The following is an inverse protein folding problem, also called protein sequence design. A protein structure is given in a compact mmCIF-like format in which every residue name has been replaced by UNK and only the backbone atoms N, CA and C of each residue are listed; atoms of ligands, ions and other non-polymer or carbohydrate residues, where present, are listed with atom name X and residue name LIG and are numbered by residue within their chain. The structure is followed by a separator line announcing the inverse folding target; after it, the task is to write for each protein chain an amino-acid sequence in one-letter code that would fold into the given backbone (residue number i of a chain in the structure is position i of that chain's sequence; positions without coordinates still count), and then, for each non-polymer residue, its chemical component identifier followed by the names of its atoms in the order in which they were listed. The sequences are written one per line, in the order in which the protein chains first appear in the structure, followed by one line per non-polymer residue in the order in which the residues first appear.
data_IF_450968314474
#
_entry.id   IF_450968314474
#
_cell.length_a   1.000
_cell.length_b   1.000
_cell.length_c   1.000
_cell.angle_alpha   90.00
_cell.angle_beta   90.00
_cell.angle_gamma   90.00
#
_symmetry.space_group_name_H-M   'P 1'
#
loop_
_entity.id
_entity.type
_entity.pdbx_description
1 polymer ?
#
# COMPACT_ATOMS: atom_id res chain seq x y z
N UNK A 1 2.96 -29.68 -57.29
CA UNK A 1 2.91 -29.86 -56.03
C UNK A 1 3.47 -28.88 -55.37
N UNK A 2 2.20 -28.10 -54.43
CA UNK A 2 3.15 -26.73 -53.86
C UNK A 2 3.79 -26.68 -52.57
N UNK A 3 5.00 -25.98 -52.88
CA UNK A 3 5.81 -26.03 -51.54
C UNK A 3 5.42 -24.50 -50.42
N UNK A 4 4.71 -24.34 -49.81
CA UNK A 4 4.05 -23.11 -49.05
C UNK A 4 5.27 -22.60 -48.13
N UNK A 5 6.13 -21.88 -47.96
CA UNK A 5 7.16 -21.50 -47.19
C UNK A 5 6.46 -20.26 -45.97
N UNK A 6 6.01 -21.01 -45.13
CA UNK A 6 5.65 -20.38 -43.80
C UNK A 6 6.71 -19.40 -43.18
N UNK A 7 6.75 -18.37 -43.24
CA UNK A 7 7.16 -17.09 -41.97
C UNK A 7 6.78 -17.40 -40.80
N UNK A 8 7.83 -17.74 -39.81
CA UNK A 8 7.99 -18.24 -38.44
C UNK A 8 8.17 -16.46 -38.18
N UNK A 9 7.39 -15.91 -37.93
CA UNK A 9 7.58 -14.74 -36.89
C UNK A 9 7.63 -15.17 -35.72
N UNK A 10 9.18 -14.69 -35.06
CA UNK A 10 9.14 -15.16 -33.44
C UNK A 10 8.39 -13.44 -33.29
N UNK A 11 7.54 -13.11 -32.86
CA UNK A 11 7.02 -11.80 -31.82
C UNK A 11 7.57 -12.32 -30.65
N UNK A 12 8.84 -11.25 -30.07
CA UNK A 12 8.74 -10.78 -28.86
C UNK A 12 7.83 -10.17 -28.09
N UNK A 13 7.02 -10.82 -27.84
CA UNK A 13 6.16 -9.86 -26.85
C UNK A 13 7.04 -8.79 -25.59
N UNK A 14 6.72 -7.78 -25.43
CA UNK A 14 7.37 -7.13 -24.56
C UNK A 14 6.45 -7.22 -23.16
N UNK A 15 6.95 -7.69 -22.11
CA UNK A 15 6.14 -7.94 -20.48
C UNK A 15 5.54 -7.16 -19.74
N UNK A 16 4.21 -7.18 -19.62
CA UNK A 16 3.50 -6.07 -19.26
C UNK A 16 3.61 -5.42 -18.11
N UNK A 17 5.42 -4.71 -17.85
CA UNK A 17 5.41 -4.01 -16.28
C UNK A 17 4.29 -3.41 -15.78
N UNK A 18 4.43 -4.03 -14.73
CA UNK A 18 3.36 -3.32 -13.07
C UNK A 18 3.15 -1.64 -12.99
N UNK A 19 2.42 -1.71 -12.63
CA UNK A 19 1.93 -0.28 -11.63
C UNK A 19 2.13 -0.37 -10.47
N UNK A 20 3.60 -0.11 -10.18
CA UNK A 20 3.92 -0.07 -8.57
C UNK A 20 5.49 0.27 -8.49
N UNK A 21 6.21 0.82 -7.83
CA UNK A 21 7.37 0.85 -7.52
C UNK A 21 7.69 -0.08 -6.62
N UNK A 22 7.02 -0.48 -5.77
CA UNK A 22 7.43 -1.15 -4.93
C UNK A 22 6.37 -2.33 -4.67
N UNK A 23 6.26 -3.75 -4.50
CA UNK A 23 6.06 -4.60 -3.94
C UNK A 23 6.18 -5.32 -2.61
N UNK A 24 5.24 -5.70 -2.00
CA UNK A 24 5.40 -6.73 -0.97
C UNK A 24 4.36 -7.64 -1.22
N UNK A 25 5.19 -8.77 -1.25
CA UNK A 25 5.02 -10.50 -1.26
C UNK A 25 4.65 -10.87 0.28
N UNK A 26 2.89 -10.99 0.19
CA UNK A 26 2.73 -11.51 1.52
C UNK A 26 2.73 -13.36 1.33
N UNK A 27 2.80 -14.19 2.70
CA UNK A 27 2.69 -15.60 2.44
C UNK A 27 1.95 -15.79 4.11
N UNK A 28 0.55 -16.61 4.41
CA UNK A 28 0.16 -16.92 5.87
C UNK A 28 0.52 -18.14 5.74
N UNK A 29 1.18 -18.11 7.12
CA UNK A 29 0.95 -19.91 7.47
C UNK A 29 -0.19 -20.44 7.41
N UNK A 30 -1.14 -19.79 8.31
CA UNK A 30 -3.55 -19.76 8.13
C UNK A 30 -3.79 -18.00 7.63
N UNK A 31 -4.39 -18.72 7.20
CA UNK A 31 -5.25 -16.97 6.29
C UNK A 31 -5.85 -16.60 7.34
N UNK A 32 -5.22 -15.05 7.71
CA UNK A 32 -6.12 -14.29 8.17
C UNK A 32 -7.51 -13.84 7.78
N UNK A 33 -8.74 -13.89 8.99
CA UNK A 33 -9.68 -12.61 8.88
C UNK A 33 -9.63 -11.77 7.83
N UNK A 34 -10.59 -11.34 7.30
CA UNK A 34 -10.44 -10.28 6.22
C UNK A 34 -10.05 -9.12 6.99
N UNK A 35 -10.52 -8.56 7.80
CA UNK A 35 -10.92 -7.26 8.72
C UNK A 35 -9.14 -7.23 9.34
N UNK A 36 -8.34 -8.24 9.57
CA UNK A 36 -7.20 -8.34 10.22
C UNK A 36 -6.42 -7.53 9.37
N UNK A 37 -6.64 -8.73 7.87
CA UNK A 37 -5.82 -8.08 6.69
C UNK A 37 -6.01 -6.60 6.38
N UNK A 38 -6.92 -6.30 6.43
CA UNK A 38 -7.40 -5.02 5.58
C UNK A 38 -6.62 -3.60 6.64
N UNK A 39 -7.18 -4.39 8.45
CA UNK A 39 -6.06 -3.11 8.99
C UNK A 39 -5.03 -3.00 9.22
N UNK A 40 -4.15 -4.26 9.07
CA UNK A 40 -3.08 -4.13 8.62
C UNK A 40 -2.62 -3.72 7.79
N UNK A 41 -3.33 -3.71 6.40
CA UNK A 41 -2.45 -2.97 5.22
C UNK A 41 -3.01 -1.40 5.31
N UNK A 42 -3.89 -1.18 5.61
CA UNK A 42 -3.98 0.20 6.48
C UNK A 42 -3.08 1.15 6.93
N UNK A 43 -2.79 0.18 8.07
CA UNK A 43 -1.96 0.63 8.82
C UNK A 43 -0.54 0.51 8.16
N UNK A 44 0.19 -0.51 7.79
CA UNK A 44 1.23 0.19 7.07
C UNK A 44 1.05 1.08 5.86
N UNK A 45 0.30 0.89 5.30
CA UNK A 45 0.20 2.33 4.13
C UNK A 45 0.08 3.51 5.14
N UNK A 46 -0.38 3.80 6.31
CA UNK A 46 -0.49 5.11 6.74
C UNK A 46 0.91 5.45 7.20
N UNK A 47 1.78 4.05 7.28
CA UNK A 47 3.42 4.08 8.36
C UNK A 47 4.40 4.61 6.92
N UNK A 48 4.00 4.10 5.90
CA UNK A 48 4.90 3.79 4.79
C UNK A 48 5.18 4.70 3.69
N UNK A 49 3.38 5.67 3.90
CA UNK A 49 3.52 6.36 2.35
C UNK A 49 4.29 7.84 2.43
N UNK A 50 4.03 8.39 4.33
CA UNK A 50 5.11 9.61 4.84
C UNK A 50 6.45 9.32 4.39
N UNK A 51 6.87 7.89 4.29
CA UNK A 51 8.75 7.77 3.59
C UNK A 51 8.17 7.97 2.18
N UNK A 52 7.26 7.82 1.19
CA UNK A 52 6.67 7.64 0.03
C UNK A 52 6.66 6.47 -0.82
N UNK A 53 6.85 5.37 0.02
CA UNK A 53 6.72 4.23 -0.37
C UNK A 53 5.21 3.75 -0.25
N UNK A 54 4.38 3.88 -1.34
CA UNK A 54 2.79 3.50 -1.75
C UNK A 54 3.39 1.71 -2.28
N UNK A 55 2.77 1.17 -1.20
CA UNK A 55 3.04 -0.38 -1.96
C UNK A 55 2.08 -1.17 -2.13
N UNK A 56 2.46 -1.99 -3.24
CA UNK A 56 1.76 -2.72 -4.06
C UNK A 56 1.28 -4.43 -2.75
N UNK A 57 0.35 -4.77 -2.43
CA UNK A 57 0.75 -5.95 -2.05
C UNK A 57 -0.05 -7.05 -3.15
N UNK A 58 0.90 -8.28 -2.90
CA UNK A 58 0.58 -9.45 -3.47
C UNK A 58 0.87 -10.42 -2.56
N UNK A 59 0.36 -12.13 -3.18
CA UNK A 59 0.22 -13.19 -2.57
C UNK A 59 1.61 -13.54 -3.43
N UNK A 60 2.35 -14.53 -2.11
CA UNK A 60 2.79 -15.40 -2.89
C UNK A 60 2.54 -16.44 -3.58
N UNK A 61 1.48 -16.99 -3.25
CA UNK A 61 0.42 -18.84 -3.85
C UNK A 61 0.01 -18.21 -4.85
N UNK A 62 -0.27 -17.06 -5.56
CA UNK A 62 -0.68 -16.52 -6.79
C UNK A 62 0.08 -15.66 -7.75
N UNK A 63 1.59 -15.71 -7.58
CA UNK A 63 2.32 -14.88 -8.55
C UNK A 63 1.56 -15.58 -9.70
N UNK A 64 1.75 -14.64 -10.80
CA UNK A 64 1.92 -14.66 -12.13
C UNK A 64 2.86 -13.86 -12.69
N UNK A 65 4.06 -15.11 -13.76
CA UNK A 65 5.12 -14.94 -14.13
C UNK A 65 5.50 -13.60 -14.84
N UNK A 66 4.39 -12.20 -15.36
CA UNK A 66 4.36 -11.24 -15.79
C UNK A 66 4.95 -9.90 -15.29
N UNK A 67 4.47 -9.78 -13.85
CA UNK A 67 4.61 -9.25 -12.40
C UNK A 67 5.99 -8.51 -12.37
N UNK A 68 6.09 -6.55 -12.77
CA UNK A 68 7.94 -6.25 -12.52
C UNK A 68 7.65 -5.08 -11.91
N UNK A 69 8.58 -5.05 -10.62
CA UNK A 69 8.72 -4.12 -9.53
C UNK A 69 9.87 -3.26 -9.28
N UNK A 70 10.35 -1.97 -9.41
CA UNK A 70 11.44 -1.74 -9.29
C UNK A 70 12.15 -2.19 -7.91
N UNK A 71 11.25 -1.74 -6.63
CA UNK A 71 11.74 -2.73 -5.41
C UNK A 71 11.06 -3.72 -4.90
N UNK A 72 11.02 -4.25 -3.89
CA UNK A 72 10.20 -5.49 -3.94
C UNK A 72 10.57 -6.00 -2.53
N UNK A 73 9.87 -7.11 -1.18
CA UNK A 73 10.33 -7.13 -0.09
C UNK A 73 8.97 -8.33 0.16
N UNK A 74 9.46 -9.26 0.34
CA UNK A 74 8.46 -10.55 1.31
C UNK A 74 8.27 -10.96 2.51
N UNK A 75 7.30 -10.88 2.86
CA UNK A 75 7.11 -10.95 3.92
C UNK A 75 5.70 -12.31 4.50
N UNK A 76 6.62 -12.82 4.62
CA UNK A 76 6.40 -14.53 5.39
C UNK A 76 5.31 -14.17 6.90
N UNK A 77 4.55 -14.87 6.76
CA UNK A 77 3.25 -14.41 8.66
C UNK A 77 3.68 -15.84 8.98
N UNK A 78 4.19 -16.23 10.25
CA UNK A 78 4.54 -17.54 11.06
C UNK A 78 2.83 -17.27 12.02
N UNK A 79 2.81 -18.77 12.08
CA UNK A 79 1.28 -18.64 13.40
C UNK A 79 -0.07 -18.50 13.36
N UNK A 80 -0.79 -17.71 14.04
CA UNK A 80 -2.45 -17.60 13.95
C UNK A 80 -2.00 -16.01 13.83
N UNK A 81 -2.64 -15.62 12.54
CA UNK A 81 -2.89 -14.35 12.26
C UNK A 81 -4.19 -13.64 12.28
N UNK A 82 -4.95 -14.25 13.30
CA UNK A 82 -6.58 -14.35 13.55
C UNK A 82 -6.95 -13.35 14.54
N UNK A 83 -5.87 -12.49 15.38
CA UNK A 83 -6.28 -12.21 16.82
C UNK A 83 -6.72 -12.42 18.07
N UNK A 84 -7.05 -14.08 17.51
CA UNK A 84 -7.84 -14.92 18.31
C UNK A 84 -6.65 -14.95 19.92
N UNK A 85 -7.07 -14.03 20.84
CA UNK A 85 -5.78 -13.74 22.10
C UNK A 85 -5.68 -14.84 22.95
N UNK A 86 -6.53 -16.19 23.02
CA UNK A 86 -6.52 -17.43 23.68
C UNK A 86 -5.62 -18.25 23.83
N UNK A 87 -4.76 -18.42 23.22
CA UNK A 87 -3.84 -20.02 23.07
C UNK A 87 -2.80 -18.87 24.00
N UNK A 88 -2.78 -19.33 25.20
CA UNK A 88 -1.54 -19.20 26.34
C UNK A 88 -0.16 -20.06 25.44
N UNK A 89 0.29 -20.06 24.41
CA UNK A 89 1.18 -21.01 23.98
C UNK A 89 2.60 -19.75 24.91
N UNK A 90 3.49 -20.24 26.07
CA UNK A 90 4.40 -19.49 26.36
C UNK A 90 5.02 -18.64 26.02
N UNK A 91 5.11 -17.33 26.47
CA UNK A 91 5.64 -15.84 25.93
C UNK A 91 7.11 -16.44 26.07
N UNK A 92 7.97 -16.97 25.00
CA UNK A 92 9.27 -17.11 24.72
C UNK A 92 9.88 -15.66 24.40
N UNK A 93 10.68 -14.92 25.78
CA UNK A 93 11.21 -13.52 24.84
C UNK A 93 11.87 -13.49 23.49
N UNK A 94 11.31 -12.55 23.06
CA UNK A 94 12.07 -12.96 21.72
C UNK A 94 10.89 -11.67 20.63
N UNK A 95 12.03 -11.50 19.59
CA UNK A 95 11.39 -10.57 18.21
C UNK A 95 10.32 -10.72 17.82
N UNK A 96 9.47 -10.14 17.65
CA UNK A 96 8.17 -9.96 17.36
C UNK A 96 8.03 -10.23 15.23
N UNK A 97 8.92 -9.96 14.96
CA UNK A 97 9.92 -9.79 13.51
C UNK A 97 11.17 -9.67 13.11
N UNK A 98 12.17 -10.45 12.23
CA UNK A 98 12.60 -9.87 11.94
C UNK A 98 13.28 -9.65 10.15
N UNK A 99 13.95 -8.99 10.27
CA UNK A 99 14.62 -8.83 8.54
C UNK A 99 15.78 -9.92 8.44
N UNK A 100 16.17 -10.58 7.28
CA UNK A 100 17.40 -11.47 6.63
C UNK A 100 18.47 -10.83 6.66
N UNK A 101 19.52 -10.96 6.74
CA UNK A 101 20.83 -10.15 6.68
C UNK A 101 21.70 -11.55 6.17
N UNK A 102 22.62 -10.86 5.03
CA UNK A 102 23.69 -12.14 4.35
C UNK A 102 24.55 -11.24 4.00
N UNK A 103 25.93 -11.51 4.11
CA UNK A 103 27.19 -10.46 3.96
C UNK A 103 27.04 -8.98 4.37
N UNK A 104 26.54 -8.41 5.24
CA UNK A 104 26.01 -7.40 5.73
C UNK A 104 25.30 -6.45 4.80
N UNK A 105 24.36 -7.48 4.18
CA UNK A 105 22.75 -6.56 3.25
C UNK A 105 21.90 -7.43 3.90
N UNK A 106 21.14 -6.37 4.51
CA UNK A 106 19.55 -6.60 4.84
C UNK A 106 18.81 -6.92 3.59
N UNK A 107 18.54 -8.31 3.26
CA UNK A 107 17.77 -9.21 2.22
C UNK A 107 16.44 -8.53 2.45
N UNK A 108 15.26 -8.53 1.22
CA UNK A 108 13.98 -8.04 1.02
C UNK A 108 13.09 -9.36 1.33
N UNK A 109 13.36 -9.69 2.61
CA UNK A 109 12.61 -11.18 3.34
C UNK A 109 12.43 -10.57 4.86
N UNK A 110 11.21 -10.66 5.24
CA UNK A 110 10.79 -10.66 6.70
C UNK A 110 10.08 -11.53 6.46
N UNK A 111 9.74 -12.00 8.26
CA UNK A 111 9.30 -12.79 9.01
C UNK A 111 8.23 -12.32 9.69
N UNK A 112 6.95 -12.56 10.16
CA UNK A 112 6.13 -11.62 11.26
C UNK A 112 5.79 -13.02 12.04
N UNK A 113 6.18 -12.99 13.54
CA UNK A 113 5.28 -13.77 14.20
C UNK A 113 4.25 -13.64 15.14
N UNK A 114 2.97 -13.95 14.28
CA UNK A 114 1.46 -13.82 15.03
C UNK A 114 1.00 -14.48 16.53
N UNK A 115 2.39 -15.29 16.28
CA UNK A 115 1.78 -16.06 17.63
C UNK A 115 2.38 -15.67 18.79
N UNK A 116 3.87 -15.05 18.84
CA UNK A 116 4.17 -14.62 19.62
C UNK A 116 3.69 -12.67 19.75
N UNK A 117 3.32 -11.94 18.85
CA UNK A 117 2.19 -10.55 18.76
C UNK A 117 1.34 -11.32 20.02
N UNK A 118 0.37 -12.16 19.07
CA UNK A 118 -1.05 -12.46 20.19
C UNK A 118 -0.60 -12.57 21.56
N UNK A 119 0.46 -13.41 22.18
CA UNK A 119 1.01 -13.53 23.48
C UNK A 119 1.54 -11.98 23.94
N UNK A 120 2.46 -11.67 23.38
CA UNK A 120 2.80 -10.37 24.02
C UNK A 120 1.61 -9.09 23.86
N UNK A 121 0.49 -9.36 23.33
CA UNK A 121 -0.54 -8.51 23.60
C UNK A 121 -1.99 -9.07 24.40
N UNK A 122 -1.47 -10.06 24.69
CA UNK A 122 -2.89 -10.77 25.29
C UNK A 122 -3.26 -10.17 26.19
N UNK A 123 -2.49 -9.38 27.09
CA UNK A 123 -3.46 -8.80 28.37
C UNK A 123 -4.52 -7.16 27.51
N UNK A 124 -4.14 -6.60 26.35
CA UNK A 124 -4.32 -5.52 26.27
C UNK A 124 -5.76 -6.19 25.20
N UNK A 125 -5.74 -6.95 24.48
CA UNK A 125 -6.61 -7.80 23.66
C UNK A 125 -8.20 -8.39 24.42
N UNK A 126 -7.43 -9.31 25.73
CA UNK A 126 -8.67 -9.83 26.78
C UNK A 126 -9.66 -8.54 27.09
N UNK A 127 -11.22 -9.44 26.81
CA UNK A 127 -12.10 -8.37 27.33
C UNK A 127 -12.77 -7.68 26.02
N UNK A 128 -11.66 -7.37 25.02
CA UNK A 128 -12.66 -6.94 23.81
C UNK A 128 -13.21 -7.80 22.67
N UNK A 129 -14.57 -7.04 22.20
CA UNK A 129 -15.47 -8.05 20.43
C UNK A 129 -14.33 -7.90 20.56
N UNK A 130 -14.66 -9.18 19.39
CA UNK A 130 -14.20 -10.02 18.23
C UNK A 130 -13.77 -8.71 17.43
N UNK A 131 -14.33 -8.44 16.89
CA UNK A 131 -13.99 -6.88 15.94
C UNK A 131 -13.01 -6.15 16.32
N UNK A 132 -13.36 -5.70 17.38
CA UNK A 132 -12.44 -4.84 17.83
C UNK A 132 -10.63 -4.92 18.15
N UNK A 133 -11.36 -6.38 18.53
CA UNK A 133 -9.75 -7.25 18.54
C UNK A 133 -8.79 -7.08 17.50
N UNK A 134 -9.78 -7.94 16.23
CA UNK A 134 -9.50 -8.07 15.44
C UNK A 134 -8.53 -6.82 14.58
N UNK A 135 -9.18 -5.64 14.79
CA UNK A 135 -8.73 -4.35 14.27
C UNK A 135 -7.84 -3.68 15.12
N UNK A 136 -7.40 -3.97 16.29
CA UNK A 136 -6.25 -3.94 17.01
C UNK A 136 -5.18 -4.38 16.77
N UNK A 137 -5.42 -5.72 16.39
CA UNK A 137 -4.12 -6.73 16.19
C UNK A 137 -4.03 -6.74 14.86
N UNK A 138 -4.62 -6.56 14.09
CA UNK A 138 -4.18 -5.76 12.93
C UNK A 138 -3.23 -4.77 13.01
N UNK A 139 -3.85 -3.99 13.36
CA UNK A 139 -2.97 -2.49 13.17
C UNK A 139 -1.40 -2.87 14.24
N UNK A 140 -1.38 -3.76 15.49
CA UNK A 140 -0.46 -4.16 15.58
C UNK A 140 0.73 -5.19 14.64
N UNK A 141 0.02 -5.61 14.11
CA UNK A 141 1.41 -6.63 13.13
C UNK A 141 1.41 -5.63 11.35
N UNK A 142 0.30 -4.84 11.43
CA UNK A 142 1.21 -3.81 10.62
C UNK A 142 2.47 -2.62 11.18
N UNK A 143 2.30 -2.55 12.22
CA UNK A 143 3.45 -1.75 13.19
C UNK A 143 4.82 -2.58 13.13
N UNK A 144 4.39 -3.60 13.26
CA UNK A 144 5.59 -4.73 13.38
C UNK A 144 6.19 -4.91 11.72
N UNK A 145 5.23 -5.11 11.05
CA UNK A 145 5.84 -4.86 9.77
C UNK A 145 6.19 -3.95 9.23
N UNK A 146 5.91 -2.67 9.30
CA UNK A 146 6.11 -1.38 9.18
C UNK A 146 7.50 -1.25 9.28
N UNK A 147 8.23 -1.80 10.64
CA UNK A 147 9.36 -1.55 11.15
C UNK A 147 10.38 -2.17 10.14
N UNK A 148 9.98 -3.79 9.98
CA UNK A 148 10.83 -4.57 8.87
C UNK A 148 11.03 -3.58 7.63
N UNK A 149 9.99 -3.02 6.94
CA UNK A 149 9.67 -2.73 5.80
C UNK A 149 10.40 -1.30 5.76
N UNK A 150 10.89 -0.69 7.12
CA UNK A 150 11.86 0.05 6.66
C UNK A 150 13.03 -0.19 6.70
N UNK A 151 13.49 -1.26 7.68
CA UNK A 151 15.07 -1.53 7.57
C UNK A 151 15.23 -2.48 6.21
N UNK A 152 14.61 -2.96 5.34
CA UNK A 152 14.55 -3.64 4.04
C UNK A 152 14.68 -2.64 2.96
N UNK A 153 13.75 -1.69 3.15
CA UNK A 153 13.91 -0.43 1.55
C UNK A 153 14.57 1.04 2.46
N UNK A 154 15.25 1.05 3.19
CA UNK A 154 16.13 2.31 3.40
C UNK A 154 17.69 1.76 3.72
N UNK A 155 17.36 0.40 3.43
CA UNK A 155 18.87 -0.62 4.37
C UNK A 155 19.25 -0.24 5.19
N UNK A 156 19.28 -0.06 6.31
CA UNK A 156 19.47 0.62 7.45
C UNK A 156 20.09 -0.63 7.98
N UNK A 157 21.47 -0.61 7.83
CA UNK A 157 22.36 -2.18 8.72
C UNK A 157 22.92 -1.63 10.47
N UNK A 158 22.06 -1.47 10.80
CA UNK A 158 22.40 -1.41 12.88
C UNK A 158 21.24 -0.42 13.25
N UNK A 159 21.07 -1.62 14.40
CA UNK A 159 20.70 -0.55 15.98
C UNK A 159 22.05 -0.20 16.73
N UNK A 160 22.13 1.59 16.46
CA UNK A 160 22.91 2.32 17.12
C UNK A 160 22.80 2.59 18.29
N UNK A 161 23.77 2.89 18.85
CA UNK A 161 24.17 3.02 20.32
C UNK A 161 23.86 4.81 20.85
N UNK A 162 22.87 5.55 20.55
CA UNK A 162 22.19 7.22 20.61
C UNK A 162 21.17 6.94 20.51
N UNK A 163 20.07 6.98 21.60
CA UNK A 163 18.80 7.73 21.61
C UNK A 163 16.99 7.79 20.89
N UNK A 164 17.96 7.72 19.47
CA UNK A 164 16.86 6.94 18.38
C UNK A 164 16.81 5.69 17.77
N UNK A 165 17.30 4.95 18.60
CA UNK A 165 17.23 3.29 18.23
C UNK A 165 16.62 2.66 19.55
N UNK A 166 15.45 2.91 19.25
CA UNK A 166 14.88 1.97 20.65
C UNK A 166 14.54 0.52 19.62
N UNK A 167 15.10 -0.37 19.98
CA UNK A 167 14.66 -1.62 19.42
C UNK A 167 13.93 -2.42 20.00
N UNK A 168 12.53 -1.98 20.17
CA UNK A 168 11.55 -2.91 20.85
C UNK A 168 9.95 -1.87 21.10
N UNK A 169 9.09 -2.27 20.24
CA UNK A 169 7.86 -1.65 20.81
C UNK A 169 7.30 -2.42 22.04
N UNK A 170 6.70 -1.37 22.82
CA UNK A 170 5.72 -1.72 24.03
C UNK A 170 4.40 -2.33 23.41
N UNK A 171 4.05 -3.33 24.54
CA UNK A 171 2.83 -3.62 24.47
C UNK A 171 1.45 -2.82 24.16
N UNK A 172 1.65 -1.42 24.59
CA UNK A 172 1.30 0.02 24.95
C UNK A 172 0.87 0.53 23.16
N UNK A 173 2.19 0.62 22.59
CA UNK A 173 2.48 1.21 22.09
C UNK A 173 2.08 1.05 20.27
N UNK A 174 1.73 -0.73 20.66
CA UNK A 174 1.27 -1.76 19.17
C UNK A 174 -0.21 -1.60 19.27
N UNK A 175 -0.77 -1.26 20.31
CA UNK A 175 -2.26 -1.47 20.63
C UNK A 175 -3.30 0.09 20.22
N UNK A 176 -2.17 1.39 20.63
CA UNK A 176 -2.46 2.60 20.02
C UNK A 176 -3.59 2.67 19.15
N UNK A 177 -4.67 3.86 19.43
CA UNK A 177 -5.55 4.76 18.68
C UNK A 177 -4.82 5.58 17.41
N UNK A 178 -3.92 5.90 17.88
CA UNK A 178 -2.74 6.80 17.05
C UNK A 178 -1.77 6.67 17.35
N UNK A 179 -1.15 6.54 16.02
CA UNK A 179 0.36 6.47 15.79
C UNK A 179 0.93 7.80 15.29
N UNK A 180 0.98 8.49 16.42
CA UNK A 180 1.70 9.54 15.92
C UNK A 180 3.38 9.29 16.23
N UNK A 181 3.29 9.80 14.83
CA UNK A 181 5.32 9.64 14.56
C UNK A 181 6.04 10.44 15.06
N UNK A 182 5.18 11.15 16.12
CA UNK A 182 5.95 12.06 17.49
C UNK A 182 6.80 11.59 18.57
N UNK A 183 6.46 10.53 18.79
CA UNK A 183 7.13 9.83 19.90
C UNK A 183 8.32 8.24 19.77
N UNK A 184 7.74 8.24 17.84
CA UNK A 184 9.42 7.42 17.40
C UNK A 184 10.19 8.30 16.54
N UNK A 185 11.05 8.89 17.39
CA UNK A 185 12.63 9.82 16.81
C UNK A 185 13.10 8.92 15.87
N UNK A 186 12.33 9.50 14.60
CA UNK A 186 12.89 8.49 13.20
C UNK A 186 13.09 10.10 12.34
N UNK A 187 14.72 10.60 12.49
CA UNK A 187 14.78 11.86 11.64
C UNK A 187 14.90 11.30 9.97
N UNK A 188 13.50 11.40 9.39
CA UNK A 188 12.88 11.23 8.24
C UNK A 188 12.79 12.40 7.66
N UNK A 189 14.08 13.35 7.17
CA UNK A 189 13.98 14.86 6.31
C UNK A 189 13.17 16.07 6.82
N UNK A 190 13.68 16.92 7.68
CA UNK A 190 12.93 18.48 8.03
C UNK A 190 12.48 19.13 6.43
N UNK A 191 11.53 19.60 6.58
CA UNK A 191 11.06 20.63 5.90
C UNK A 191 9.87 21.10 6.53
N UNK A 192 10.20 22.20 7.27
CA UNK A 192 9.37 23.53 7.87
C UNK A 192 7.94 23.49 7.53
N UNK A 193 7.14 23.59 8.29
CA UNK A 193 6.23 24.07 8.93
C UNK A 193 4.99 25.57 7.88
N UNK A 194 3.68 25.72 7.78
CA UNK A 194 3.14 25.47 8.38
C UNK A 194 1.40 26.02 7.94
N UNK A 195 0.64 26.22 8.05
CA UNK A 195 -0.69 25.80 8.99
C UNK A 195 -2.51 25.70 7.44
N UNK A 196 -3.04 25.09 8.22
CA UNK A 196 -4.36 24.57 7.92
C UNK A 196 -5.33 25.24 7.43
N UNK A 197 -5.57 25.40 6.46
CA UNK A 197 -7.32 25.89 5.89
C UNK A 197 -8.43 25.57 5.15
N UNK A 198 -9.23 25.68 6.05
CA UNK A 198 -10.69 24.08 5.99
C UNK A 198 -11.41 25.00 4.20
N UNK A 199 -11.78 24.06 4.26
CA UNK A 199 -12.87 23.16 2.89
C UNK A 199 -14.03 23.55 3.43
N UNK A 200 -14.72 24.26 2.69
CA UNK A 200 -16.27 25.07 3.22
C UNK A 200 -16.86 24.01 1.44
N UNK A 201 -18.03 23.17 1.24
CA UNK A 201 -18.90 22.88 0.49
C UNK A 201 -19.13 23.80 -0.32
N UNK A 202 -18.94 23.07 -1.92
CA UNK A 202 -19.84 23.79 -2.85
C UNK A 202 -20.33 23.27 -3.60
N UNK A 203 -21.46 22.03 -3.93
CA UNK A 203 -22.29 21.57 -4.53
C UNK A 203 -21.87 21.12 -6.14
N UNK A 204 -22.06 19.65 -6.75
CA UNK A 204 -21.77 19.28 -8.14
C UNK A 204 -23.25 19.93 -8.64
N UNK A 205 -23.03 20.29 -10.36
CA UNK A 205 -23.93 20.48 -11.11
C UNK A 205 -24.47 19.17 -11.56
N UNK A 206 -25.41 20.03 -12.28
CA UNK A 206 -26.71 18.97 -12.74
C UNK A 206 -26.30 17.57 -13.72
N UNK A 207 -27.55 16.49 -13.48
CA UNK A 207 -27.45 15.35 -13.56
C UNK A 207 -27.51 15.11 -15.57
N UNK A 208 -25.93 14.90 -15.94
CA UNK A 208 -25.73 14.31 -17.22
C UNK A 208 -25.98 12.44 -16.57
N UNK A 209 -26.44 12.11 -16.99
CA UNK A 209 -27.19 10.22 -17.07
C UNK A 209 -26.36 9.69 -18.00
N UNK A 210 -24.75 8.78 -17.36
CA UNK A 210 -24.02 8.31 -18.20
C UNK A 210 -24.23 6.72 -17.76
N UNK A 211 -23.88 5.83 -18.97
CA UNK A 211 -24.15 4.26 -18.96
C UNK A 211 -23.55 3.87 -17.71
N UNK A 212 -24.57 2.79 -17.05
CA UNK A 212 -23.69 1.89 -15.70
C UNK A 212 -22.08 1.95 -15.62
N UNK A 213 -21.85 1.23 -16.94
CA UNK A 213 -20.24 1.13 -17.00
C UNK A 213 -19.50 2.02 -16.70
N UNK A 214 -19.46 3.52 -16.95
CA UNK A 214 -19.02 4.76 -16.77
C UNK A 214 -19.11 5.50 -15.65
N UNK A 215 -20.19 5.09 -14.98
CA UNK A 215 -20.94 5.24 -13.79
C UNK A 215 -19.30 4.31 -12.49
N UNK A 216 -19.56 3.04 -12.54
CA UNK A 216 -18.83 2.16 -11.94
C UNK A 216 -16.90 3.02 -12.47
N UNK A 217 -16.53 3.37 -13.59
CA UNK A 217 -15.74 3.94 -13.44
C UNK A 217 -15.21 5.25 -12.90
N UNK A 218 -16.00 5.88 -12.83
CA UNK A 218 -16.29 7.49 -11.90
C UNK A 218 -16.23 7.04 -10.39
N UNK A 219 -16.96 6.35 -9.84
CA UNK A 219 -16.66 5.51 -8.64
C UNK A 219 -15.65 5.30 -8.15
N UNK A 220 -15.01 4.51 -9.23
CA UNK A 220 -13.58 3.57 -8.71
C UNK A 220 -12.55 5.10 -9.19
N UNK A 221 -12.94 6.54 -9.43
CA UNK A 221 -11.89 7.21 -9.92
C UNK A 221 -12.15 8.22 -8.81
N UNK A 222 -13.36 8.50 -8.13
CA UNK A 222 -13.57 9.05 -6.74
C UNK A 222 -13.29 8.10 -5.31
N UNK A 223 -13.23 6.61 -5.51
CA UNK A 223 -12.75 5.98 -4.47
C UNK A 223 -11.60 5.97 -4.55
N UNK A 224 -10.64 5.88 -5.27
CA UNK A 224 -9.33 5.98 -5.64
C UNK A 224 -8.76 7.33 -5.25
N UNK A 225 -9.59 8.16 -4.80
CA UNK A 225 -8.80 10.06 -4.58
C UNK A 225 -8.58 10.52 -5.73
N UNK A 226 -8.73 10.19 -6.95
CA UNK A 226 -8.21 10.83 -7.72
C UNK A 226 -8.74 12.45 -8.39
N UNK A 227 -9.72 12.52 -7.98
CA UNK A 227 -10.51 14.11 -8.33
C UNK A 227 -9.88 14.92 -6.94
N UNK A 228 -9.55 14.43 -6.02
CA UNK A 228 -8.20 15.65 -5.10
C UNK A 228 -7.64 16.50 -6.17
N UNK A 229 -6.66 15.85 -6.81
CA UNK A 229 -5.30 16.52 -7.82
C UNK A 229 -5.84 16.37 -9.44
N UNK A 230 -6.83 16.06 -9.61
CA UNK A 230 -7.08 15.83 -11.15
C UNK A 230 -8.17 16.58 -11.61
N UNK A 231 -8.99 16.79 -10.86
CA UNK A 231 -10.65 17.46 -10.56
C UNK A 231 -11.87 16.04 -10.71
N UNK A 232 -13.15 17.20 -10.79
CA UNK A 232 -14.07 15.94 -10.50
C UNK A 232 -14.31 14.62 -11.72
N UNK A 233 -14.15 15.40 -13.20
CA UNK A 233 -13.70 14.81 -14.15
C UNK A 233 -12.48 14.62 -14.64
N UNK A 234 -11.64 14.67 -14.40
CA UNK A 234 -9.99 14.31 -15.05
C UNK A 234 -9.62 15.72 -15.62
N UNK A 235 -10.66 16.71 -15.75
CA UNK A 235 -10.38 18.40 -16.27
C UNK A 235 -8.72 18.38 -16.03
N UNK A 236 -8.06 18.05 -14.84
CA UNK A 236 -6.68 18.27 -14.60
C UNK A 236 -7.16 20.09 -13.19
N UNK A 237 -6.29 20.28 -12.60
CA UNK A 237 -6.49 21.50 -11.29
C UNK A 237 -4.85 21.97 -11.58
N UNK A 238 -5.14 22.92 -10.30
CA UNK A 238 -3.32 23.73 -10.04
C UNK A 238 -2.53 22.41 -9.27
N UNK A 239 -3.23 21.21 -8.87
CA UNK A 239 -2.86 20.06 -7.93
C UNK A 239 -1.93 19.10 -8.59
N UNK A 240 -2.59 18.99 -9.84
CA UNK A 240 -2.29 17.85 -10.89
C UNK A 240 -3.08 18.12 -12.35
N UNK A 241 -2.19 17.30 -13.05
CA UNK A 241 -2.51 18.05 -14.40
C UNK A 241 -3.74 16.84 -14.75
N UNK A 242 -4.18 17.90 -16.02
CA UNK A 242 -5.37 17.16 -16.53
C UNK A 242 -4.93 15.58 -17.25
N UNK A 243 -6.21 14.86 -16.78
CA UNK A 243 -6.03 12.96 -17.12
C UNK A 243 -7.24 13.08 -18.14
N UNK A 244 -7.95 13.62 -19.00
CA UNK A 244 -8.73 13.79 -20.16
C UNK A 244 -7.84 13.34 -21.20
N UNK A 245 -7.90 12.55 -22.45
CA UNK A 245 -7.11 12.19 -23.49
C UNK A 245 -7.23 13.73 -24.19
N UNK A 246 -6.06 13.65 -24.94
CA UNK A 246 -5.30 15.08 -26.00
C UNK A 246 -5.57 14.04 -27.09
N UNK A 247 -6.56 13.86 -27.76
CA UNK A 247 -6.40 13.03 -29.33
C UNK A 247 -6.82 11.68 -29.41
N UNK A 248 -5.64 10.96 -29.33
CA UNK A 248 -5.97 9.78 -29.02
C UNK A 248 -6.80 8.59 -28.01
N UNK A 249 -7.42 8.20 -27.61
CA UNK A 249 -7.73 7.59 -27.14
C UNK A 249 -7.39 7.12 -25.62
N UNK A 250 -7.19 7.03 -24.14
CA UNK A 250 -6.45 6.45 -23.53
C UNK A 250 -6.29 5.09 -23.01
N UNK A 251 -5.63 4.35 -23.56
CA UNK A 251 -6.07 2.63 -22.63
C UNK A 251 -5.19 2.18 -21.64
N UNK A 252 -5.84 1.51 -20.90
CA UNK A 252 -5.35 0.57 -19.44
C UNK A 252 -3.92 0.93 -19.28
N UNK A 253 -2.80 0.53 -20.88
CA UNK A 253 -1.65 0.14 -20.42
C UNK A 253 -0.93 1.83 -19.98
N UNK A 254 -1.40 2.76 -20.91
CA UNK A 254 -0.79 4.07 -20.72
C UNK A 254 -1.20 4.88 -20.04
N UNK A 255 -2.50 4.82 -19.00
CA UNK A 255 -2.91 4.55 -17.59
C UNK A 255 -1.71 4.02 -16.86
N UNK A 256 -1.37 2.87 -16.94
CA UNK A 256 -0.93 2.02 -16.00
C UNK A 256 0.71 2.77 -15.68
N UNK A 257 1.22 3.15 -17.39
CA UNK A 257 2.81 3.69 -17.34
C UNK A 257 2.63 5.03 -16.84
N UNK A 258 1.80 5.62 -16.93
CA UNK A 258 1.39 7.26 -16.62
C UNK A 258 1.21 6.98 -15.07
N UNK A 259 0.64 5.95 -14.27
CA UNK A 259 0.41 6.02 -12.53
C UNK A 259 1.45 5.71 -11.95
N UNK A 260 2.73 4.66 -12.92
CA UNK A 260 3.91 4.28 -12.23
C UNK A 260 4.90 5.37 -12.41
N UNK A 261 5.21 6.41 -13.72
CA UNK A 261 6.53 7.30 -13.70
C UNK A 261 5.27 8.75 -12.71
N UNK A 262 4.33 8.85 -12.32
CA UNK A 262 3.76 9.77 -11.72
C UNK A 262 3.79 9.13 -10.68
N UNK A 263 3.86 8.33 -10.07
CA UNK A 263 3.45 7.87 -8.58
C UNK A 263 4.35 8.52 -7.66
N UNK A 264 6.01 8.51 -7.43
CA UNK A 264 6.08 8.98 -6.51
C UNK A 264 5.65 10.54 -6.06
N UNK A 265 5.52 11.27 -7.42
CA UNK A 265 4.76 12.62 -7.30
C UNK A 265 3.71 13.28 -6.91
N UNK A 266 2.76 11.74 -6.90
CA UNK A 266 1.83 12.03 -6.29
C UNK A 266 1.43 11.51 -5.25
N UNK A 267 2.52 10.24 -4.66
CA UNK A 267 2.42 10.35 -3.32
C UNK A 267 3.26 11.86 -2.55
N UNK A 268 4.07 12.48 -3.01
CA UNK A 268 4.60 13.51 -2.07
C UNK A 268 3.44 14.10 -2.57
N UNK A 269 2.65 14.65 -3.66
CA UNK A 269 1.83 16.03 -3.53
C UNK A 269 0.25 15.27 -2.65
N UNK A 270 -0.15 14.17 -2.59
CA UNK A 270 -0.95 13.73 -1.43
C UNK A 270 -0.17 13.87 0.02
N UNK A 271 0.86 13.69 0.15
CA UNK A 271 1.80 13.89 1.82
C UNK A 271 0.85 15.52 1.73
N UNK A 272 1.93 16.53 0.94
CA UNK A 272 2.07 18.20 0.91
C UNK A 272 0.34 18.87 1.27
N UNK A 273 -0.60 17.66 1.21
CA UNK A 273 -1.85 18.46 0.75
C UNK A 273 -2.31 17.46 1.89
N UNK A 274 -1.66 16.75 2.36
CA UNK A 274 -2.49 15.89 3.75
C UNK A 274 -3.63 15.45 3.54
N UNK A 275 -3.60 14.68 1.98
CA UNK A 275 -4.72 13.36 1.97
C UNK A 275 -3.94 12.28 1.66
N UNK A 276 -4.94 11.06 1.90
CA UNK A 276 -4.54 9.80 1.95
C UNK A 276 -3.74 9.51 0.14
N UNK A 277 -2.78 8.88 0.60
CA UNK A 277 -2.53 8.32 -0.86
C UNK A 277 -3.33 7.68 -2.06
N UNK A 278 -2.97 7.74 -3.09
CA UNK A 278 -4.51 6.79 -3.55
C UNK A 278 -3.87 5.91 -3.55
N UNK A 279 -4.92 4.98 -3.09
CA UNK A 279 -4.87 3.68 -3.98
C UNK A 279 -5.81 2.99 -4.95
N UNK A 280 -5.16 2.38 -5.98
CA UNK A 280 -5.70 1.66 -7.23
C UNK A 280 -5.62 0.31 -7.29
N UNK A 281 -6.83 -0.21 -7.27
CA UNK A 281 -6.93 -1.88 -7.45
C UNK A 281 -6.99 -2.31 -9.11
N UNK A 282 -6.41 -2.71 -9.89
CA UNK A 282 -6.15 -3.60 -11.20
C UNK A 282 -7.11 -3.55 -11.61
N UNK A 283 -8.29 -4.02 -11.30
CA UNK A 283 -9.54 -3.98 -11.32
C UNK A 283 -10.37 -2.68 -12.20
N UNK A 284 -9.90 -1.80 -11.30
CA UNK A 284 -10.49 -0.38 -11.51
C UNK A 284 -9.46 0.35 -13.03
N UNK A 285 -8.75 -0.35 -13.10
CA UNK A 285 -7.53 0.60 -13.57
C UNK A 285 -8.90 0.60 -15.17
N UNK A 286 -9.36 -0.42 -15.71
CA UNK A 286 -10.24 -0.37 -17.23
C UNK A 286 -11.33 0.44 -16.75
N UNK A 287 -11.84 0.23 -15.77
CA UNK A 287 -13.45 1.00 -15.18
C UNK A 287 -12.75 2.37 -15.69
N UNK A 288 -11.93 3.15 -14.73
CA UNK A 288 -11.11 4.61 -15.22
C UNK A 288 -11.00 4.90 -16.39
N UNK A 289 -10.25 4.07 -16.81
CA UNK A 289 -9.67 4.44 -18.53
C UNK A 289 -11.27 4.44 -19.42
N UNK A 290 -12.38 3.38 -19.46
CA UNK A 290 -13.72 3.37 -19.62
C UNK A 290 -13.99 5.16 -19.42
N UNK A 291 -13.97 5.30 -18.39
CA UNK A 291 -14.59 6.35 -17.75
C UNK A 291 -14.23 7.73 -18.45
N UNK A 292 -12.54 7.96 -18.24
CA UNK A 292 -11.68 8.99 -18.87
C UNK A 292 -11.87 9.29 -20.78
N UNK A 293 -11.81 8.28 -20.97
CA UNK A 293 -12.26 8.22 -22.30
C UNK A 293 -13.74 8.81 -23.12
N UNK A 294 -14.54 8.88 -22.15
CA UNK A 294 -16.19 9.05 -22.41
C UNK A 294 -16.56 10.68 -21.70
N UNK A 295 -15.57 11.09 -21.23
CA UNK A 295 -15.64 12.00 -20.79
C UNK A 295 -14.80 13.29 -22.19
N UNK A 296 -15.19 13.42 -23.33
CA UNK A 296 -15.34 14.02 -23.94
C UNK A 296 -15.48 15.75 -23.34
N UNK A 297 -14.64 16.42 -23.97
CA UNK A 297 -14.76 17.99 -23.32
C UNK A 297 -16.52 18.31 -22.91
#
# INVERSE_FOLDING_TARGET
MKLRLGCLVLGVLPALGQVGSTAVYTSFQREPPEAVLDSMRLEVAAIMSPGGLCLNWRSLDGVRETEVFSELAVARFRGNCDGSGLAASGIEPGALAWSHVSDGVVLPFAEVDCDRIQGFLQRRLLGLETRSREEVFGRAVGRVLAHELYHIFARAQGHGTRDVDRPSFTAAELVDDEFGFDDAKYHILQLTKQPALTAKNRALPEKKSWPAKIQAGLAAFVKSGCTVCHGSLGQGTRHGPSLRPTGETLDSVVLAAKLERGGPKMCKRARDLKVPAPALAEEDIQEIVRFLNAVEE
#
